data_IF_547962523311
#
_entry.id   IF_547962523311
#
_cell.length_a   1.000
_cell.length_b   1.000
_cell.length_c   1.000
_cell.angle_alpha   90.00
_cell.angle_beta   90.00
_cell.angle_gamma   90.00
#
_symmetry.space_group_name_H-M   'P 1'
#
loop_
_entity.id
_entity.type
_entity.pdbx_description
1 polymer ?
#
# COMPACT_ATOMS: atom_id res chain seq x y z
N UNK A 1 9.20 30.38 11.18
CA UNK A 1 8.14 29.45 12.50
C UNK A 1 7.63 28.11 11.50
N UNK A 2 6.67 28.20 10.23
CA UNK A 2 6.27 27.80 9.43
C UNK A 2 6.61 26.57 8.60
N UNK A 3 8.17 26.40 8.75
CA UNK A 3 8.57 25.51 7.93
C UNK A 3 8.85 24.18 9.44
N UNK A 4 9.13 25.00 10.50
CA UNK A 4 9.18 23.91 12.01
C UNK A 4 7.70 23.15 12.24
N UNK A 5 6.78 23.72 11.65
CA UNK A 5 5.95 22.60 12.32
C UNK A 5 5.15 21.66 10.79
N UNK A 6 5.52 22.68 9.71
CA UNK A 6 5.74 21.03 8.82
C UNK A 6 6.55 20.01 8.44
N UNK A 7 7.74 20.44 8.96
CA UNK A 7 8.10 19.30 9.38
C UNK A 7 8.63 18.66 10.72
N UNK A 8 7.45 19.14 11.88
CA UNK A 8 6.85 18.51 12.92
C UNK A 8 5.81 17.71 12.35
N UNK A 9 5.22 18.17 11.34
CA UNK A 9 4.14 17.41 11.18
C UNK A 9 3.72 16.26 10.03
N UNK A 10 5.59 16.32 9.49
CA UNK A 10 5.46 14.94 8.46
C UNK A 10 6.23 14.27 9.99
N UNK A 11 7.28 14.53 10.26
CA UNK A 11 7.47 13.30 11.21
C UNK A 11 6.41 12.50 12.04
N UNK A 12 5.23 13.42 12.82
CA UNK A 12 4.20 12.83 13.22
C UNK A 12 3.56 11.72 12.38
N UNK A 13 3.13 12.05 10.82
CA UNK A 13 2.82 11.43 10.13
C UNK A 13 3.78 9.88 9.87
N UNK A 14 4.71 9.85 9.44
CA UNK A 14 5.79 9.14 9.59
C UNK A 14 5.49 8.13 10.92
N UNK A 15 5.24 8.59 11.75
CA UNK A 15 5.59 8.02 13.24
C UNK A 15 4.48 7.38 13.28
N UNK A 16 3.25 8.04 12.91
CA UNK A 16 1.59 7.37 12.90
C UNK A 16 1.61 6.30 11.94
N UNK A 17 2.50 6.55 10.69
CA UNK A 17 2.26 4.97 9.82
C UNK A 17 3.32 4.34 9.72
N UNK A 18 4.06 4.12 10.66
CA UNK A 18 5.18 2.89 11.06
C UNK A 18 4.95 2.46 12.52
N UNK A 19 3.58 3.35 13.31
CA UNK A 19 2.84 2.10 14.23
C UNK A 19 1.72 1.56 13.59
N UNK A 20 0.91 2.02 12.88
CA UNK A 20 0.31 1.41 12.07
C UNK A 20 0.22 0.21 11.40
N UNK A 21 1.62 0.38 10.93
CA UNK A 21 2.34 -1.44 10.05
C UNK A 21 2.90 -2.05 11.19
N UNK A 22 3.32 -1.78 12.33
CA UNK A 22 4.10 -2.76 13.63
C UNK A 22 2.63 -3.10 13.96
N UNK A 23 1.52 -2.33 14.30
CA UNK A 23 0.01 -2.75 14.50
C UNK A 23 -0.36 -3.62 13.45
N UNK A 24 -0.51 -3.84 12.73
CA UNK A 24 -1.08 -4.62 11.68
C UNK A 24 -0.49 -6.10 11.86
N UNK A 25 1.16 -5.98 12.03
CA UNK A 25 2.23 -7.09 12.12
C UNK A 25 1.97 -7.80 13.57
N UNK A 26 1.45 -7.20 14.33
CA UNK A 26 1.37 -7.53 15.94
C UNK A 26 0.25 -8.53 15.76
N UNK A 27 -0.62 -7.69 15.29
CA UNK A 27 -2.43 -7.85 15.49
C UNK A 27 -2.25 -9.47 14.38
N UNK A 28 -1.81 -9.52 13.00
CA UNK A 28 -1.45 -10.69 12.58
C UNK A 28 -0.67 -11.98 12.87
N UNK A 29 0.11 -11.49 13.42
CA UNK A 29 0.82 -12.44 14.31
C UNK A 29 -0.23 -13.42 15.32
N UNK A 30 -0.79 -12.47 16.44
CA UNK A 30 -1.69 -12.79 17.21
C UNK A 30 -2.95 -13.86 16.70
N UNK A 31 -3.41 -13.51 15.42
CA UNK A 31 -4.57 -14.06 14.48
C UNK A 31 -3.51 -15.35 14.45
N UNK A 32 -2.65 -15.11 13.69
CA UNK A 32 -2.05 -16.98 13.01
C UNK A 32 -1.36 -17.53 14.07
N UNK A 33 -1.18 -16.95 15.64
CA UNK A 33 -0.94 -18.26 16.59
C UNK A 33 -2.20 -18.48 17.05
N UNK A 34 -3.27 -18.12 17.08
CA UNK A 34 -5.06 -18.54 17.28
C UNK A 34 -4.98 -17.85 18.30
N UNK A 35 -4.27 -16.62 19.29
CA UNK A 35 -4.28 -16.39 20.45
C UNK A 35 -5.72 -14.78 20.32
N UNK A 36 -5.64 -14.65 19.48
CA UNK A 36 -7.08 -13.65 19.31
C UNK A 36 -8.13 -14.10 18.07
N UNK A 37 -9.55 -14.12 18.18
CA UNK A 37 -10.19 -14.67 17.28
C UNK A 37 -11.52 -13.86 16.46
N UNK A 38 -10.60 -12.05 16.28
CA UNK A 38 -11.18 -11.21 15.50
C UNK A 38 -11.03 -11.30 14.25
N UNK A 39 -12.43 -10.99 13.30
CA UNK A 39 -12.56 -11.10 12.16
C UNK A 39 -11.17 -10.55 11.38
N UNK A 40 -11.16 -11.10 10.06
CA UNK A 40 -9.56 -10.53 9.00
C UNK A 40 -10.04 -9.09 8.77
N UNK A 41 -11.46 -8.27 8.63
CA UNK A 41 -11.52 -6.74 8.37
C UNK A 41 -10.85 -5.95 9.93
N UNK A 42 -10.77 -6.83 10.83
CA UNK A 42 -10.04 -6.44 12.12
C UNK A 42 -8.67 -6.13 12.02
N UNK A 43 -8.17 -6.99 11.42
CA UNK A 43 -6.61 -7.67 11.38
C UNK A 43 -6.19 -6.36 10.41
N UNK A 44 -6.70 -6.66 9.59
CA UNK A 44 -6.02 -5.53 8.27
C UNK A 44 -6.46 -4.06 8.13
N UNK A 45 -7.41 -3.66 9.19
CA UNK A 45 -7.51 -2.07 9.43
C UNK A 45 -6.42 -1.43 9.75
N UNK A 46 -5.36 -1.77 10.40
CA UNK A 46 -4.48 -0.96 10.49
C UNK A 46 -3.76 -0.64 9.48
N UNK A 47 -3.65 -1.81 8.49
CA UNK A 47 -3.14 -1.78 6.83
C UNK A 47 -4.01 -0.79 6.00
N UNK A 48 -5.09 -0.61 6.09
CA UNK A 48 -5.66 0.26 5.18
C UNK A 48 -5.22 1.34 6.21
N UNK A 49 -5.95 1.95 7.39
CA UNK A 49 -5.48 3.22 7.77
C UNK A 49 -3.60 3.76 7.33
N UNK A 50 -2.98 2.66 7.80
CA UNK A 50 -1.61 2.97 6.74
C UNK A 50 -1.88 3.92 5.57
N UNK A 51 -2.65 2.68 4.49
CA UNK A 51 -2.28 3.83 3.52
C UNK A 51 -3.16 4.75 3.32
N UNK A 52 -4.18 4.94 4.17
CA UNK A 52 -4.94 6.27 4.17
C UNK A 52 -3.88 7.84 5.04
N UNK A 53 -3.19 7.12 5.61
CA UNK A 53 -2.10 8.27 5.71
C UNK A 53 -1.17 8.86 5.28
N UNK A 54 -0.69 7.54 4.76
CA UNK A 54 0.26 7.62 3.54
C UNK A 54 0.09 8.23 1.77
N UNK A 55 -0.76 7.88 1.84
CA UNK A 55 -2.02 8.58 0.39
C UNK A 55 -2.15 10.29 0.50
N UNK A 56 -2.60 10.51 1.63
CA UNK A 56 -2.88 11.68 2.31
C UNK A 56 -1.26 12.80 1.81
N UNK A 57 -0.38 12.14 2.45
CA UNK A 57 0.57 12.97 2.79
C UNK A 57 1.70 12.77 0.74
N UNK A 58 1.29 11.65 0.18
CA UNK A 58 1.41 11.95 -0.64
C UNK A 58 1.11 12.80 -2.09
N UNK A 59 -0.23 12.87 -2.06
CA UNK A 59 -1.39 13.73 -2.40
C UNK A 59 -1.61 15.60 -2.19
N UNK A 60 -0.88 15.41 -1.24
CA UNK A 60 -0.97 17.50 -0.89
C UNK A 60 0.28 17.45 -0.93
N UNK A 61 1.42 17.21 -1.23
CA UNK A 61 2.84 17.31 -2.15
C UNK A 61 2.88 17.08 -3.68
N UNK A 62 2.87 18.53 -3.93
CA UNK A 62 3.29 19.00 -5.45
C UNK A 62 4.50 18.12 -6.18
N UNK A 63 4.55 17.27 -6.54
CA UNK A 63 5.36 16.55 -7.07
C UNK A 63 6.89 17.68 -7.30
N UNK A 64 7.73 17.29 -6.68
CA UNK A 64 9.34 18.04 -6.88
C UNK A 64 9.71 18.28 -8.27
N UNK A 65 9.61 19.65 -8.27
CA UNK A 65 9.96 20.15 -9.67
C UNK A 65 11.71 19.57 -10.20
N UNK A 66 11.67 18.33 -10.92
CA UNK A 66 12.78 17.80 -10.98
C UNK A 66 13.79 19.07 -12.16
N UNK A 67 15.00 18.99 -11.89
CA UNK A 67 15.53 20.08 -12.82
C UNK A 67 15.44 20.66 -14.30
N UNK A 68 15.08 19.86 -14.49
CA UNK A 68 15.27 19.91 -15.89
C UNK A 68 13.41 18.99 -17.04
N UNK A 69 12.87 20.06 -17.21
CA UNK A 69 11.16 19.80 -18.24
C UNK A 69 10.87 18.51 -18.45
N UNK A 70 10.90 17.29 -17.41
CA UNK A 70 10.16 16.13 -17.52
C UNK A 70 9.05 16.42 -16.69
N UNK A 71 8.02 16.57 -16.65
CA UNK A 71 6.76 16.45 -15.97
C UNK A 71 5.83 14.67 -15.62
N UNK A 72 7.04 14.10 -15.98
CA UNK A 72 6.05 12.29 -15.69
C UNK A 72 6.08 11.61 -14.59
N UNK A 73 5.16 12.14 -13.20
CA UNK A 73 4.91 11.64 -12.42
C UNK A 73 5.44 9.90 -12.94
N UNK A 74 5.85 9.16 -12.05
CA UNK A 74 5.98 7.88 -12.66
C UNK A 74 4.83 6.85 -12.58
N UNK A 75 4.17 6.49 -13.97
CA UNK A 75 3.00 5.93 -13.49
C UNK A 75 2.94 4.56 -12.73
N UNK A 76 3.76 3.81 -12.46
CA UNK A 76 3.62 2.98 -11.37
C UNK A 76 3.53 3.54 -10.11
N UNK A 77 3.90 5.17 -9.74
CA UNK A 77 3.92 5.31 -8.07
C UNK A 77 2.16 6.17 -8.18
N UNK A 78 1.56 6.58 -9.30
CA UNK A 78 0.00 6.64 -9.39
C UNK A 78 -0.71 5.21 -9.25
N UNK A 79 -0.10 4.27 -9.41
CA UNK A 79 -1.26 2.31 -9.43
C UNK A 79 -0.69 2.08 -8.57
N UNK A 80 0.05 2.19 -8.09
CA UNK A 80 0.55 1.27 -6.41
C UNK A 80 -0.56 1.21 -5.31
N UNK A 81 -0.96 2.76 -5.37
CA UNK A 81 -1.92 2.21 -3.71
C UNK A 81 -3.25 1.68 -4.38
N UNK A 82 -3.72 2.31 -5.11
CA UNK A 82 -5.10 1.56 -5.88
C UNK A 82 -4.72 -0.29 -6.35
N UNK A 83 -3.51 -0.85 -6.04
CA UNK A 83 -3.71 -1.93 -6.40
C UNK A 83 -3.00 -2.80 -5.42
N UNK A 84 -2.70 -2.18 -4.70
CA UNK A 84 -2.01 -2.26 -3.30
C UNK A 84 -3.03 -2.58 -2.25
N UNK A 85 -3.83 -2.13 -2.16
CA UNK A 85 -5.35 -2.17 -1.23
C UNK A 85 -6.45 -3.05 -2.09
N UNK A 86 -5.80 -3.28 -3.56
CA UNK A 86 -6.90 -4.45 -4.67
C UNK A 86 -6.65 -5.84 -4.05
N UNK A 87 -5.31 -5.86 -3.79
CA UNK A 87 -4.87 -6.85 -3.22
C UNK A 87 -4.70 -6.94 -1.79
N UNK A 88 -4.75 -6.68 -0.92
CA UNK A 88 -4.94 -6.54 0.52
C UNK A 88 -6.61 -6.91 1.09
N UNK A 89 -7.70 -6.46 0.01
CA UNK A 89 -9.02 -6.38 -0.05
C UNK A 89 -9.19 -8.10 -0.54
N UNK A 90 -8.97 -8.37 -1.43
CA UNK A 90 -9.12 -9.73 -1.73
C UNK A 90 -8.52 -10.81 -1.14
N UNK A 91 -7.27 -10.68 -0.83
CA UNK A 91 -6.78 -11.26 0.44
C UNK A 91 -7.76 -11.46 1.87
N UNK A 92 -7.89 -10.28 2.15
CA UNK A 92 -9.11 -10.11 3.31
C UNK A 92 -10.72 -10.87 2.90
N UNK A 93 -11.08 -10.80 1.61
CA UNK A 93 -12.12 -11.79 1.74
C UNK A 93 -12.17 -13.19 1.12
N UNK A 94 -11.14 -13.41 0.68
CA UNK A 94 -10.44 -14.72 0.58
C UNK A 94 -10.20 -15.61 1.91
N UNK A 95 -9.20 -15.17 2.92
CA UNK A 95 -8.86 -15.41 4.45
C UNK A 95 -10.07 -15.32 5.02
N UNK A 96 -11.29 -14.51 5.03
CA UNK A 96 -12.23 -14.44 6.33
C UNK A 96 -13.19 -15.54 5.47
N UNK A 97 -13.93 -16.02 4.06
CA UNK A 97 -14.35 -16.79 3.39
C UNK A 97 -13.85 -17.82 3.51
N UNK A 98 -13.20 -18.05 3.79
CA UNK A 98 -12.20 -19.54 4.14
C UNK A 98 -12.14 -20.22 5.54
N UNK A 99 -11.62 -19.25 6.01
CA UNK A 99 -11.94 -19.65 7.47
C UNK A 99 -12.58 -19.19 8.77
N UNK A 100 -13.15 -18.32 8.08
CA UNK A 100 -14.58 -18.02 9.17
C UNK A 100 -15.87 -18.57 8.62
N UNK A 101 -15.79 -18.49 7.44
CA UNK A 101 -17.75 -18.96 6.71
C UNK A 101 -17.44 -20.53 6.32
N UNK A 102 -15.96 -21.14 5.95
CA UNK A 102 -15.90 -22.14 5.42
C UNK A 102 -16.47 -22.75 3.32
N UNK A 103 -16.46 -21.79 3.25
CA UNK A 103 -16.76 -21.17 1.71
C UNK A 103 -15.59 -20.22 1.21
N UNK A 104 -15.17 -20.92 0.51
CA UNK A 104 -13.85 -20.15 -0.72
C UNK A 104 -14.96 -19.19 -1.50
N UNK A 105 -14.91 -18.14 -1.44
CA UNK A 105 -15.88 -17.19 -2.34
C UNK A 105 -14.66 -16.54 -3.67
N UNK A 106 -13.44 -16.46 -3.18
CA UNK A 106 -12.97 -15.80 -4.07
C UNK A 106 -11.52 -16.94 -4.69
N UNK A 107 -10.48 -17.08 -5.67
CA UNK A 107 -9.80 -17.99 -6.05
C UNK A 107 -8.02 -17.18 -5.47
N UNK A 108 -7.55 -17.91 -4.61
CA UNK A 108 -6.07 -17.32 -4.44
C UNK A 108 -4.94 -16.71 -6.04
N UNK A 109 -5.50 -17.44 -7.22
CA UNK A 109 -4.85 -16.94 -8.24
C UNK A 109 -5.57 -15.30 -8.43
N UNK A 110 -6.46 -15.24 -8.31
CA UNK A 110 -7.41 -14.23 -8.93
C UNK A 110 -7.03 -13.02 -7.53
N UNK A 111 -6.67 -13.33 -6.12
CA UNK A 111 -6.02 -12.49 -5.00
C UNK A 111 -4.85 -11.95 -5.27
N UNK A 112 -3.81 -12.57 -6.43
CA UNK A 112 -2.18 -12.28 -6.88
C UNK A 112 -2.53 -11.28 -8.30
N UNK A 113 -3.65 -11.35 -8.67
CA UNK A 113 -3.67 -10.55 -10.09
C UNK A 113 -3.05 -9.05 -10.23
N UNK A 114 -3.72 -7.79 -9.03
CA UNK A 114 -3.29 -6.72 -8.89
C UNK A 114 -1.88 -6.68 -8.37
N UNK A 115 -1.27 -7.50 -7.72
CA UNK A 115 -0.06 -7.53 -7.98
C UNK A 115 0.97 -8.23 -8.70
N UNK A 116 0.69 -8.90 -9.69
CA UNK A 116 1.28 -8.92 -11.15
C UNK A 116 0.79 -7.93 -11.76
N UNK A 117 -0.67 -7.38 -11.90
CA UNK A 117 -0.31 -6.03 -12.50
C UNK A 117 0.57 -4.95 -11.96
N UNK A 118 0.82 -4.81 -10.48
CA UNK A 118 1.79 -3.94 -10.04
C UNK A 118 3.13 -3.96 -10.66
N UNK A 119 3.72 -5.59 -10.46
CA UNK A 119 5.21 -5.56 -11.09
C UNK A 119 4.99 -5.37 -12.35
N UNK A 120 4.15 -5.67 -13.36
CA UNK A 120 4.23 -5.89 -14.72
C UNK A 120 4.63 -4.01 -14.80
N UNK A 121 3.44 -3.01 -14.18
CA UNK A 121 3.88 -1.92 -14.31
C UNK A 121 5.15 -1.29 -14.00
N UNK A 122 5.65 -1.73 -12.96
CA UNK A 122 7.09 -1.21 -12.94
C UNK A 122 8.02 -1.71 -13.84
N UNK A 123 7.94 -2.98 -13.74
CA UNK A 123 8.82 -3.17 -15.26
C UNK A 123 8.46 -2.84 -16.97
N UNK A 124 7.39 -2.54 -17.02
CA UNK A 124 7.64 -1.41 -18.22
C UNK A 124 7.46 -0.38 -18.04
N UNK A 125 7.62 0.45 -16.90
CA UNK A 125 8.20 1.82 -16.59
C UNK A 125 9.87 1.79 -16.60
N UNK A 126 10.16 0.74 -15.97
CA UNK A 126 11.97 0.71 -16.05
C UNK A 126 12.40 0.71 -17.48
N UNK A 127 11.73 -0.55 -18.16
CA UNK A 127 12.08 -0.63 -19.63
C UNK A 127 12.40 0.80 -20.44
N UNK A 128 11.42 1.57 -19.98
CA UNK A 128 10.77 2.77 -20.73
C UNK A 128 12.00 3.44 -20.46
N UNK A 129 12.16 4.06 -19.35
CA UNK A 129 13.36 4.85 -18.34
C UNK A 129 14.45 4.21 -19.40
N UNK A 130 14.83 3.15 -19.00
CA UNK A 130 16.14 3.03 -19.59
C UNK A 130 16.24 3.14 -21.14
N UNK A 131 14.95 2.78 -22.04
CA UNK A 131 15.40 3.50 -23.27
C UNK A 131 15.56 5.06 -23.34
N UNK A 132 14.91 5.71 -22.47
CA UNK A 132 15.30 7.08 -22.62
C UNK A 132 16.86 7.82 -21.92
N UNK A 133 17.54 6.50 -21.47
CA UNK A 133 18.93 6.98 -21.38
C UNK A 133 19.62 6.62 -22.65
N UNK A 134 19.27 5.18 -23.03
CA UNK A 134 20.59 5.29 -24.25
C UNK A 134 20.19 6.36 -25.39
N UNK A 135 21.64 6.20 -25.37
CA UNK A 135 22.58 7.65 -26.40
C UNK A 135 21.77 7.24 -27.82
#
# INVERSE_FOLDING_TARGET
MMMSWMRIGTSFQAFGAHSLLLGFSILLLFKLDHTVNYSWWIIFLPLWLFHAVVARGRFSLPAPSVPHDRHWAPCHAVVAAPLLIAFELLLCIYLESTYVTGSVAVNLKVVFLPLLAFEATILVDNFRMCKALLP
#
